data_IF_122410723731
#
_entry.id   IF_122410723731
#
_cell.length_a   1.000
_cell.length_b   1.000
_cell.length_c   1.000
_cell.angle_alpha   90.00
_cell.angle_beta   90.00
_cell.angle_gamma   90.00
#
_symmetry.space_group_name_H-M   'P 1'
#
loop_
_entity.id
_entity.type
_entity.pdbx_description
1 polymer ?
#
# COMPACT_ATOMS: atom_id res chain seq x y z
N UNK A 1 12.73 7.41 10.45
CA UNK A 1 12.85 5.48 11.07
C UNK A 1 11.11 5.84 11.20
N UNK A 2 10.94 4.81 11.05
CA UNK A 2 9.62 4.16 11.07
C UNK A 2 9.15 2.59 10.95
N UNK A 3 7.96 2.09 11.47
CA UNK A 3 7.63 1.02 11.37
C UNK A 3 7.70 -0.10 10.09
N UNK A 4 6.94 0.98 9.09
CA UNK A 4 6.73 0.33 7.86
C UNK A 4 5.96 -1.25 7.99
N UNK A 5 4.93 -1.55 8.57
CA UNK A 5 3.98 -2.38 8.48
C UNK A 5 2.73 -2.46 7.88
N UNK A 6 2.75 -2.81 6.75
CA UNK A 6 1.64 -2.73 5.64
C UNK A 6 1.68 -1.58 4.61
N UNK A 7 3.23 -1.96 4.10
CA UNK A 7 3.72 -0.79 2.85
C UNK A 7 2.45 -0.48 2.17
N UNK A 8 1.85 0.75 2.00
CA UNK A 8 1.37 1.16 0.56
C UNK A 8 1.64 2.28 0.26
N UNK A 9 0.97 2.55 -0.96
CA UNK A 9 1.88 4.42 -1.62
C UNK A 9 1.91 5.22 -1.21
N UNK A 10 1.20 5.55 -0.08
CA UNK A 10 1.62 6.55 1.01
C UNK A 10 3.29 6.80 1.95
N UNK A 11 3.50 5.00 2.47
CA UNK A 11 4.62 5.15 2.46
C UNK A 11 5.76 5.48 1.36
N UNK A 12 5.58 4.70 0.27
CA UNK A 12 6.15 4.96 -1.48
C UNK A 12 6.47 6.41 -1.54
N UNK A 13 5.07 7.32 -1.24
CA UNK A 13 5.67 8.78 -1.64
C UNK A 13 5.83 9.28 -0.77
N UNK A 14 5.92 8.97 0.86
CA UNK A 14 6.84 9.79 1.84
C UNK A 14 8.16 9.86 1.80
N UNK A 15 9.00 8.06 1.64
CA UNK A 15 10.14 8.04 0.89
C UNK A 15 10.53 8.71 -0.44
N UNK A 16 9.73 8.60 -1.76
CA UNK A 16 9.96 9.20 -2.48
C UNK A 16 10.25 11.53 -2.00
N UNK A 17 9.48 11.71 -1.02
CA UNK A 17 9.78 13.49 -0.72
C UNK A 17 10.78 13.23 -0.26
N UNK A 18 11.18 12.35 0.99
CA UNK A 18 12.41 12.14 1.42
C UNK A 18 13.32 12.42 0.22
N UNK A 19 13.35 11.42 -0.55
CA UNK A 19 14.70 11.01 -1.53
C UNK A 19 14.58 12.34 -2.65
N UNK A 20 13.65 13.37 -2.51
CA UNK A 20 13.91 14.75 -3.47
C UNK A 20 14.64 15.57 -2.51
N UNK A 21 14.56 15.66 -1.11
CA UNK A 21 14.87 16.49 -0.30
C UNK A 21 16.83 16.40 -0.42
N UNK A 22 17.56 15.17 -1.25
CA UNK A 22 18.87 15.23 -0.81
C UNK A 22 19.05 14.25 -1.93
N UNK A 23 20.29 14.24 -2.17
CA UNK A 23 20.79 13.02 -3.18
C UNK A 23 21.13 10.95 -2.10
N UNK A 24 21.09 10.92 -1.14
CA UNK A 24 20.93 9.56 -0.68
C UNK A 24 19.41 9.69 0.26
N UNK A 25 19.25 8.33 0.23
CA UNK A 25 18.30 7.99 1.19
C UNK A 25 18.37 6.63 1.65
N UNK A 26 18.23 7.11 3.21
CA UNK A 26 18.87 5.76 4.45
C UNK A 26 17.43 5.91 5.37
N UNK A 27 16.94 4.66 5.26
CA UNK A 27 15.93 4.13 6.06
C UNK A 27 15.78 3.11 7.10
N UNK A 28 15.83 3.57 8.34
CA UNK A 28 15.71 2.79 9.27
C UNK A 28 14.37 2.13 9.81
N UNK A 29 14.48 1.00 10.10
CA UNK A 29 13.16 0.04 10.36
C UNK A 29 13.23 -0.54 11.72
N UNK A 30 12.37 -0.01 12.58
CA UNK A 30 12.58 -0.97 13.66
C UNK A 30 12.04 -2.21 14.22
N UNK A 31 13.04 -3.00 14.83
CA UNK A 31 12.54 -4.36 15.51
C UNK A 31 11.28 -5.13 15.90
N UNK A 32 10.71 -6.19 15.83
CA UNK A 32 9.67 -6.46 16.24
C UNK A 32 9.37 -5.94 17.54
N UNK A 33 10.72 -6.13 18.27
CA UNK A 33 10.63 -5.96 19.81
C UNK A 33 10.20 -4.57 20.49
N UNK A 34 11.16 -3.97 19.66
CA UNK A 34 10.82 -2.94 19.94
C UNK A 34 9.73 -2.09 19.46
N UNK A 35 8.86 -2.10 18.50
CA UNK A 35 7.47 -1.77 18.35
C UNK A 35 6.29 -2.30 18.78
N UNK A 36 6.69 -3.87 19.65
CA UNK A 36 5.73 -4.24 20.78
C UNK A 36 6.15 -4.05 22.02
N UNK A 37 6.95 -2.98 22.19
CA UNK A 37 7.16 -2.09 23.49
C UNK A 37 6.04 -0.67 23.54
N UNK A 38 5.56 -0.46 22.39
CA UNK A 38 5.36 0.94 22.06
C UNK A 38 3.95 0.84 21.59
N UNK A 39 3.46 -0.21 20.85
CA UNK A 39 2.63 -0.63 20.62
C UNK A 39 2.11 -2.27 20.58
N UNK A 40 0.79 -2.77 19.80
CA UNK A 40 0.45 -3.70 19.19
C UNK A 40 1.76 -4.30 19.21
N UNK A 41 2.08 -5.94 18.59
CA UNK A 41 2.66 -6.35 17.72
C UNK A 41 2.56 -5.92 16.20
N UNK A 42 3.62 -5.69 14.92
CA UNK A 42 3.34 -5.81 13.97
C UNK A 42 2.45 -6.78 13.33
N UNK A 43 1.90 -6.81 12.42
CA UNK A 43 1.27 -8.02 11.10
C UNK A 43 2.54 -8.57 10.69
N UNK A 44 3.63 -7.74 9.81
CA UNK A 44 4.35 -8.43 9.45
C UNK A 44 5.81 -8.49 10.57
N UNK A 45 6.31 -9.32 9.97
CA UNK A 45 8.10 -9.97 10.49
C UNK A 45 8.57 -8.58 10.43
N UNK A 46 9.79 -8.24 11.10
CA UNK A 46 10.89 -7.62 10.87
C UNK A 46 11.57 -7.96 9.78
N UNK A 47 11.84 -9.20 9.06
CA UNK A 47 12.14 -9.53 8.10
C UNK A 47 11.56 -8.99 7.20
N UNK A 48 10.35 -9.58 6.95
CA UNK A 48 9.61 -9.05 5.82
C UNK A 48 9.47 -6.98 5.61
N UNK A 49 9.31 -6.57 6.40
CA UNK A 49 8.91 -4.83 6.56
C UNK A 49 10.37 -4.49 5.66
N UNK A 50 11.90 -5.17 6.36
CA UNK A 50 13.30 -4.70 5.50
C UNK A 50 13.38 -4.84 4.08
N UNK A 51 12.42 -5.90 4.36
CA UNK A 51 12.92 -6.42 2.57
C UNK A 51 11.56 -5.85 1.56
N UNK A 52 10.92 -5.87 2.41
CA UNK A 52 9.28 -4.40 1.73
C UNK A 52 10.39 -2.75 1.40
N UNK A 53 10.93 -2.69 2.62
CA UNK A 53 11.00 -1.03 2.20
C UNK A 53 12.64 -1.39 1.18
N UNK A 54 12.98 -2.02 1.22
CA UNK A 54 14.24 -2.39 -0.19
C UNK A 54 13.97 -2.40 -1.17
N UNK A 55 12.88 -3.06 -1.63
CA UNK A 55 12.26 -2.78 -2.80
C UNK A 55 11.98 -1.50 -3.33
N UNK A 56 11.29 -1.00 -2.32
CA UNK A 56 10.83 0.95 -2.86
C UNK A 56 12.64 1.24 -3.33
N UNK A 57 11.95 1.74 -4.78
CA UNK A 57 12.87 2.42 -5.57
C UNK A 57 13.71 3.71 -5.32
N UNK A 58 13.02 4.59 -4.12
CA UNK A 58 13.91 5.56 -3.65
C UNK A 58 14.53 5.44 -2.85
N UNK A 59 15.08 4.43 -1.90
CA UNK A 59 15.09 3.95 -0.87
C UNK A 59 16.70 2.89 -1.25
N UNK A 60 17.87 3.74 -0.99
CA UNK A 60 18.69 3.78 -1.41
C UNK A 60 19.69 2.51 -0.23
N UNK A 61 19.71 2.64 0.72
CA UNK A 61 20.20 1.90 2.14
C UNK A 61 18.80 1.69 2.94
N UNK A 62 18.82 0.21 3.49
CA UNK A 62 18.27 0.29 4.84
C UNK A 62 18.69 0.09 6.36
N UNK A 63 18.55 0.66 7.47
CA UNK A 63 19.31 0.53 8.53
C UNK A 63 18.09 -0.60 9.28
N UNK A 64 18.74 -1.70 9.64
CA UNK A 64 17.81 -2.68 10.65
C UNK A 64 18.18 -2.59 12.28
N UNK A 65 16.95 -2.61 12.85
CA UNK A 65 16.93 -2.25 14.34
C UNK A 65 17.08 -0.76 14.65
N UNK A 66 16.42 0.12 13.80
CA UNK A 66 17.06 1.43 14.45
C UNK A 66 15.87 1.41 15.23
N UNK A 67 16.49 2.53 16.17
CA UNK A 67 15.80 3.27 17.76
C UNK A 67 14.37 3.67 16.87
N UNK A 68 13.43 3.38 18.33
CA UNK A 68 12.00 3.97 17.91
C UNK A 68 11.88 5.96 17.53
N UNK A 69 12.80 6.04 17.60
CA UNK A 69 12.88 8.05 17.99
C UNK A 69 14.17 8.30 17.85
N UNK A 70 13.66 9.28 16.43
CA UNK A 70 14.96 9.73 15.80
C UNK A 70 16.02 10.22 16.57
N UNK A 71 17.10 10.26 16.87
CA UNK A 71 18.18 11.19 17.62
C UNK A 71 19.72 11.76 16.93
N UNK A 72 19.99 12.51 17.40
CA UNK A 72 21.17 13.58 16.68
C UNK A 72 22.59 11.88 16.46
N UNK A 73 22.50 11.81 17.51
CA UNK A 73 23.55 9.87 17.88
C UNK A 73 22.87 9.27 16.32
N UNK A 74 21.60 8.90 15.88
CA UNK A 74 21.47 8.16 14.83
C UNK A 74 22.01 8.80 13.57
N UNK A 75 21.79 10.34 13.67
CA UNK A 75 21.88 11.51 12.16
C UNK A 75 23.37 10.94 12.16
N UNK A 76 24.28 11.51 13.09
CA UNK A 76 25.78 11.28 12.81
C UNK A 76 26.11 9.95 12.64
N UNK A 77 25.82 9.13 13.40
CA UNK A 77 26.01 7.55 13.26
C UNK A 77 26.28 7.45 11.30
N UNK A 78 25.25 7.31 11.03
CA UNK A 78 24.87 7.09 9.24
C UNK A 78 25.14 8.69 8.53
N UNK A 79 26.12 9.45 8.98
CA UNK A 79 26.36 10.72 8.61
C UNK A 79 25.20 11.08 7.43
N UNK A 80 23.76 11.15 8.26
CA UNK A 80 22.52 11.70 7.90
C UNK A 80 22.34 13.26 7.89
N UNK A 81 22.38 14.22 6.96
CA UNK A 81 22.24 15.80 7.17
C UNK A 81 20.83 16.31 7.81
N UNK A 82 19.97 15.62 7.62
CA UNK A 82 18.32 15.97 8.47
C UNK A 82 18.11 14.56 8.51
N UNK A 83 16.55 14.45 9.28
CA UNK A 83 15.63 13.28 9.11
C UNK A 83 14.52 13.88 8.64
N UNK A 84 13.40 12.90 8.00
CA UNK A 84 12.44 13.65 7.05
C UNK A 84 10.92 12.72 7.89
N UNK A 85 10.52 13.00 8.28
CA UNK A 85 8.91 12.80 9.22
C UNK A 85 7.63 13.19 8.33
N UNK A 86 6.44 12.55 8.35
CA UNK A 86 5.07 13.41 8.33
C UNK A 86 4.83 14.49 9.55
N UNK A 87 3.61 15.19 8.78
CA UNK A 87 3.13 16.28 9.83
C UNK A 87 1.96 15.73 10.63
N UNK A 88 2.51 14.91 11.36
CA UNK A 88 1.68 14.42 12.14
C UNK A 88 2.41 14.81 13.79
N UNK A 89 1.36 15.08 14.48
CA UNK A 89 1.57 15.59 16.02
C UNK A 89 2.13 14.45 16.48
N UNK A 90 3.46 14.86 16.90
CA UNK A 90 4.37 13.99 18.02
C UNK A 90 5.09 14.56 19.13
N UNK A 91 3.91 14.65 20.01
CA UNK A 91 3.68 14.86 22.01
C UNK A 91 4.39 14.27 22.93
N UNK A 92 5.01 14.15 23.88
CA UNK A 92 5.27 12.73 24.64
C UNK A 92 3.61 13.19 25.62
N UNK A 93 3.86 12.55 27.12
CA UNK A 93 2.37 12.95 27.75
C UNK A 93 3.08 14.07 28.15
N UNK A 94 3.75 14.54 28.77
CA UNK A 94 4.51 15.30 29.00
C UNK A 94 3.85 16.98 27.74
N UNK A 95 3.48 16.65 26.79
CA UNK A 95 3.30 17.93 26.00
C UNK A 95 4.97 18.70 25.23
N UNK A 96 5.69 17.56 25.39
CA UNK A 96 6.91 17.89 24.98
C UNK A 96 6.97 17.42 23.54
N UNK A 97 8.00 18.12 22.17
CA UNK A 97 7.94 17.41 21.28
C UNK A 97 9.20 16.51 21.24
N UNK A 98 8.16 14.85 20.89
CA UNK A 98 9.02 13.38 20.42
C UNK A 98 10.31 14.23 19.73
N UNK A 99 10.64 14.74 18.61
CA UNK A 99 11.39 15.08 17.73
C UNK A 99 12.65 16.70 18.56
N UNK A 100 12.13 17.31 19.29
CA UNK A 100 12.54 18.26 20.11
C UNK A 100 13.86 18.72 19.56
N UNK A 101 14.64 17.79 19.95
CA UNK A 101 16.44 17.66 19.85
C UNK A 101 16.64 18.10 18.81
N UNK A 102 16.16 16.73 17.57
CA UNK A 102 16.32 16.95 16.40
C UNK A 102 15.51 18.29 15.57
N UNK A 103 14.64 18.87 16.28
CA UNK A 103 14.32 20.02 15.41
C UNK A 103 15.09 21.63 15.66
N UNK A 104 15.65 21.73 17.21
CA UNK A 104 16.57 22.75 17.54
C UNK A 104 17.57 22.70 16.96
N UNK A 105 18.21 21.71 16.21
CA UNK A 105 19.07 21.57 15.72
C UNK A 105 19.27 21.95 13.94
N UNK A 106 18.06 21.98 13.36
CA UNK A 106 17.53 22.47 12.08
C UNK A 106 17.94 21.23 11.01
N UNK A 107 17.97 20.11 11.65
CA UNK A 107 18.62 18.90 11.02
C UNK A 107 16.63 18.19 11.13
N UNK A 108 15.33 18.38 11.04
CA UNK A 108 14.37 18.22 10.87
C UNK A 108 13.21 18.97 9.84
N UNK A 109 12.79 17.84 8.72
CA UNK A 109 12.52 17.96 7.68
C UNK A 109 10.95 17.61 7.59
N UNK A 110 9.86 18.11 7.40
CA UNK A 110 8.83 17.57 7.06
C UNK A 110 7.97 17.40 5.62
N UNK A 111 7.21 16.11 5.02
CA UNK A 111 6.63 15.67 3.86
C UNK A 111 5.34 15.71 3.76
N UNK A 112 4.61 16.36 3.40
CA UNK A 112 3.20 16.53 3.11
C UNK A 112 2.25 14.71 3.10
N UNK A 113 1.64 14.90 4.22
CA UNK A 113 0.62 13.31 3.95
C UNK A 113 0.06 12.60 2.63
N UNK A 114 -0.08 12.09 2.11
CA UNK A 114 -0.08 11.41 1.06
C UNK A 114 -1.97 11.02 1.70
N UNK A 115 -2.59 12.06 0.55
CA UNK A 115 -4.39 11.90 0.38
C UNK A 115 -5.03 10.08 -0.07
N UNK A 116 -5.62 9.70 0.70
CA UNK A 116 -6.39 8.47 -0.35
C UNK A 116 -6.03 7.18 0.79
N UNK A 117 -5.24 7.20 1.54
CA UNK A 117 -4.65 5.68 2.51
C UNK A 117 -4.36 5.84 3.85
N UNK A 118 -4.47 5.31 4.51
CA UNK A 118 -3.91 5.26 5.72
C UNK A 118 -4.19 3.57 6.23
N UNK A 119 -2.90 2.75 7.01
CA UNK A 119 -3.02 1.73 7.44
C UNK A 119 -4.50 1.71 7.95
N UNK A 120 -5.33 2.40 8.92
CA UNK A 120 -6.40 2.51 9.91
C UNK A 120 -7.43 2.30 8.60
N UNK A 121 -7.20 3.04 7.18
CA UNK A 121 -8.17 2.88 6.25
C UNK A 121 -8.39 1.43 5.86
N UNK A 122 -7.13 0.60 5.29
CA UNK A 122 -6.96 -0.53 4.95
C UNK A 122 -7.52 -1.65 5.44
N UNK A 123 -7.34 -1.17 6.54
CA UNK A 123 -7.69 -2.28 7.72
C UNK A 123 -9.39 -2.24 7.89
N UNK A 124 -9.62 -1.40 7.79
CA UNK A 124 -11.23 -0.96 7.81
C UNK A 124 -11.79 -1.52 6.77
N UNK A 125 -11.40 -1.38 5.22
CA UNK A 125 -11.79 -2.25 4.34
C UNK A 125 -11.47 -3.33 4.73
N UNK A 126 -10.50 -4.42 4.94
CA UNK A 126 -10.49 -5.61 5.31
C UNK A 126 -11.44 -5.92 5.95
N UNK A 127 -11.61 -5.01 7.33
CA UNK A 127 -12.90 -5.44 8.18
C UNK A 127 -13.80 -5.85 7.64
N UNK A 128 -14.40 -5.05 6.53
CA UNK A 128 -15.78 -4.40 5.96
C UNK A 128 -15.97 -6.35 4.90
N UNK A 129 -14.96 -6.52 4.82
CA UNK A 129 -15.01 -8.33 4.03
C UNK A 129 -15.56 -9.24 5.25
N UNK A 130 -14.98 -8.93 5.85
CA UNK A 130 -15.46 -10.13 7.43
C UNK A 130 -16.56 -10.32 7.75
N UNK A 131 -17.40 -8.94 7.93
CA UNK A 131 -18.67 -8.85 8.19
C UNK A 131 -19.66 -9.33 7.25
N UNK A 132 -19.57 -9.25 5.92
CA UNK A 132 -20.46 -9.95 4.64
C UNK A 132 -19.84 -11.07 4.81
N UNK A 133 -18.70 -11.70 4.80
CA UNK A 133 -18.39 -13.01 4.79
C UNK A 133 -19.14 -14.17 5.99
N UNK A 134 -19.25 -13.44 7.38
CA UNK A 134 -20.25 -13.92 8.25
C UNK A 134 -21.87 -13.95 8.23
N UNK A 135 -21.84 -12.54 7.41
CA UNK A 135 -23.38 -12.60 7.27
C UNK A 135 -23.92 -13.58 5.62
N UNK A 136 -22.63 -14.00 5.12
CA UNK A 136 -23.07 -14.72 3.68
C UNK A 136 -22.99 -16.57 4.19
N UNK A 137 -22.76 -16.86 5.09
CA UNK A 137 -22.98 -18.52 5.95
C UNK A 137 -24.55 -18.91 5.96
N UNK A 138 -25.22 -18.32 6.11
CA UNK A 138 -26.73 -18.76 5.18
C UNK A 138 -27.57 -17.39 4.49
N UNK A 139 -28.04 -17.86 3.79
CA UNK A 139 -29.31 -17.04 2.67
C UNK A 139 -28.25 -16.25 1.56
N UNK A 140 -28.92 -16.62 0.27
CA UNK A 140 -28.30 -15.73 -0.92
C UNK A 140 -29.91 -14.63 -0.95
N UNK A 141 -29.71 -13.24 -0.19
CA UNK A 141 -30.05 -12.25 -0.19
C UNK A 141 -29.51 -11.02 -0.13
N UNK A 142 -29.15 -10.95 -1.55
CA UNK A 142 -28.60 -9.28 -1.34
C UNK A 142 -29.67 -7.90 -1.12
N UNK A 143 -29.57 -8.07 0.24
CA UNK A 143 -30.24 -6.56 0.83
C UNK A 143 -29.24 -5.39 0.61
N UNK A 144 -29.47 -4.19 -0.11
CA UNK A 144 -28.39 -2.94 0.08
C UNK A 144 -28.41 -2.84 2.12
N UNK A 145 -27.39 -3.19 2.27
CA UNK A 145 -27.37 -2.38 3.67
C UNK A 145 -26.62 -1.16 2.98
N UNK A 146 -27.28 0.41 3.10
CA UNK A 146 -27.00 1.51 3.17
C UNK A 146 -26.81 1.58 5.10
N UNK A 147 -25.75 1.11 5.43
CA UNK A 147 -24.65 1.25 6.67
C UNK A 147 -24.44 2.95 6.38
N UNK A 148 -25.67 3.50 7.77
CA UNK A 148 -25.66 5.22 7.81
C UNK A 148 -24.56 5.75 9.13
N UNK A 149 -23.43 5.86 7.38
CA UNK A 149 -22.44 7.30 8.11
C UNK A 149 -22.60 8.59 7.48
N UNK A 150 -23.51 9.54 7.93
CA UNK A 150 -23.16 10.68 7.87
C UNK A 150 -24.25 11.32 6.38
N UNK A 151 -25.61 11.21 6.36
CA UNK A 151 -26.25 12.16 5.50
C UNK A 151 -25.35 13.16 5.55
N UNK A 152 -24.67 13.97 5.04
CA UNK A 152 -24.61 15.04 3.95
C UNK A 152 -24.47 14.88 2.98
N UNK A 153 -25.56 14.60 2.09
CA UNK A 153 -26.18 14.75 0.73
C UNK A 153 -25.94 16.44 0.55
N UNK A 154 -24.86 16.86 0.36
CA UNK A 154 -25.54 18.08 -0.34
C UNK A 154 -25.97 17.84 -1.98
N UNK A 155 -26.92 18.16 -1.92
CA UNK A 155 -27.40 18.28 -3.26
C UNK A 155 -26.67 19.46 -4.36
N UNK A 156 -26.05 18.50 -5.10
CA UNK A 156 -26.15 19.78 -6.43
C UNK A 156 -26.45 19.17 -7.64
N UNK A 157 -27.71 20.18 -8.13
CA UNK A 157 -28.57 19.60 -8.94
C UNK A 157 -27.92 20.14 -10.31
N UNK A 158 -26.95 19.41 -10.84
CA UNK A 158 -26.37 19.50 -12.17
C UNK A 158 -25.33 18.29 -12.47
N UNK A 159 -26.16 17.38 -13.12
CA UNK A 159 -25.69 15.58 -13.65
C UNK A 159 -24.03 15.71 -13.98
N UNK A 160 -23.26 15.68 -13.06
CA UNK A 160 -21.77 14.73 -13.44
C UNK A 160 -22.04 12.86 -13.18
N UNK A 161 -21.83 12.35 -13.81
CA UNK A 161 -21.79 10.63 -13.59
C UNK A 161 -19.65 10.66 -13.20
N UNK A 162 -19.69 10.80 -11.83
CA UNK A 162 -18.79 10.16 -11.36
C UNK A 162 -18.30 8.58 -11.46
N UNK A 163 -17.91 8.26 -11.99
CA UNK A 163 -18.05 6.42 -12.31
C UNK A 163 -17.31 5.54 -11.47
N UNK A 164 -18.02 6.01 -10.18
CA UNK A 164 -17.84 5.24 -8.55
C UNK A 164 -17.92 3.92 -9.44
N UNK A 165 -17.36 2.56 -9.01
CA UNK A 165 -17.01 1.24 -8.81
C UNK A 165 -17.70 1.35 -7.29
N UNK A 166 -18.65 0.39 -7.59
CA UNK A 166 -19.93 0.12 -6.40
C UNK A 166 -18.99 -1.03 -5.22
N UNK A 167 -17.58 -1.64 -5.37
CA UNK A 167 -17.19 -2.53 -5.13
C UNK A 167 -16.00 -1.81 -4.38
N UNK A 168 -15.37 -0.98 -5.15
CA UNK A 168 -14.14 0.16 -4.73
C UNK A 168 -14.24 1.31 -4.45
N UNK A 169 -15.76 1.52 -4.41
CA UNK A 169 -16.22 3.09 -3.78
C UNK A 169 -16.35 3.78 -2.34
N UNK A 170 -15.27 2.92 -1.15
CA UNK A 170 -14.76 3.36 -0.46
C UNK A 170 -13.68 3.93 -0.62
N UNK A 171 -12.52 3.83 -1.45
CA UNK A 171 -11.00 4.94 -1.62
C UNK A 171 -12.04 6.17 -2.23
N UNK A 172 -11.23 7.30 -1.03
CA UNK A 172 -11.46 8.62 -1.92
C UNK A 172 -10.08 9.03 -2.54
N UNK A 173 -9.88 8.32 -2.90
CA UNK A 173 -7.99 8.50 -3.92
C UNK A 173 -8.58 9.10 -4.97
N UNK A 174 -8.04 10.79 -5.55
CA UNK A 174 -8.14 11.49 -6.15
C UNK A 174 -6.76 11.06 -7.29
N UNK A 175 -6.83 10.17 -8.46
CA UNK A 175 -5.76 10.20 -9.06
C UNK A 175 -5.46 11.08 -10.11
N UNK A 176 -4.14 11.75 -10.63
CA UNK A 176 -3.77 12.78 -11.31
C UNK A 176 -3.14 12.03 -12.05
N UNK A 177 -2.98 12.59 -13.46
CA UNK A 177 -1.48 12.60 -14.53
C UNK A 177 -0.14 13.00 -13.52
N UNK A 178 -0.01 13.80 -12.76
CA UNK A 178 1.39 14.39 -12.00
C UNK A 178 1.63 13.23 -11.13
N UNK A 179 0.70 12.39 -10.43
CA UNK A 179 1.02 11.70 -9.17
C UNK A 179 1.70 10.54 -10.01
N UNK A 180 0.90 10.08 -11.25
CA UNK A 180 1.57 9.11 -11.82
C UNK A 180 2.96 9.31 -12.88
N UNK A 181 3.43 10.62 -12.74
CA UNK A 181 4.46 10.90 -13.56
C UNK A 181 5.66 10.81 -12.03
N UNK A 182 5.11 11.47 -10.95
CA UNK A 182 6.32 11.52 -9.95
C UNK A 182 6.26 9.82 -9.88
N UNK A 183 6.12 8.86 -9.63
CA UNK A 183 5.65 7.50 -9.66
C UNK A 183 6.55 6.69 -10.73
N UNK A 184 6.12 7.08 -12.03
CA UNK A 184 6.79 6.30 -12.76
C UNK A 184 8.32 6.63 -13.19
N UNK A 185 8.92 5.70 -14.04
CA UNK A 185 10.11 5.59 -14.18
C UNK A 185 10.44 6.56 -15.29
N UNK A 186 9.67 6.71 -16.32
CA UNK A 186 9.39 7.44 -17.64
C UNK A 186 10.46 7.23 -18.78
N UNK A 187 10.62 5.50 -18.69
CA UNK A 187 11.73 5.21 -19.41
C UNK A 187 11.21 4.16 -20.16
N UNK A 188 11.27 4.62 -21.87
CA UNK A 188 11.53 3.48 -22.93
C UNK A 188 12.47 2.53 -22.60
N UNK A 189 11.59 1.09 -23.53
CA UNK A 189 12.73 -0.10 -23.98
C UNK A 189 13.73 0.75 -24.88
N UNK A 190 15.20 0.36 -24.00
CA UNK A 190 16.73 0.66 -25.09
C UNK A 190 16.81 -0.27 -25.84
N UNK A 191 17.60 -0.27 -26.68
CA UNK A 191 17.99 -1.80 -27.27
C UNK A 191 18.70 -2.93 -27.12
N UNK A 192 18.23 -3.93 -26.38
CA UNK A 192 19.15 -4.37 -26.14
C UNK A 192 18.30 -5.32 -24.35
N UNK A 193 17.14 -4.00 -24.14
CA UNK A 193 16.70 -4.66 -23.37
C UNK A 193 15.61 -6.01 -23.62
N UNK A 194 15.15 -6.57 -22.62
CA UNK A 194 14.36 -7.63 -22.62
C UNK A 194 13.25 -7.46 -21.94
N UNK A 195 12.05 -7.55 -23.07
CA UNK A 195 10.78 -6.99 -22.36
C UNK A 195 10.00 -8.05 -21.96
N UNK A 196 9.79 -7.78 -20.39
CA UNK A 196 9.22 -8.92 -19.37
C UNK A 196 8.06 -8.25 -19.60
N UNK A 197 6.93 -9.41 -19.84
CA UNK A 197 4.97 -8.73 -19.36
C UNK A 197 4.72 -9.89 -18.51
N UNK A 198 4.12 -9.05 -16.78
CA UNK A 198 3.99 -10.07 -16.11
C UNK A 198 1.94 -9.47 -15.98
N UNK A 199 0.83 -9.85 -15.70
CA UNK A 199 0.01 -9.46 -15.38
C UNK A 199 -0.98 -10.12 -14.03
N UNK A 200 -1.50 -9.54 -13.34
CA UNK A 200 -2.77 -9.71 -12.37
C UNK A 200 -3.45 -9.04 -11.37
N UNK A 201 -3.61 -9.35 -10.25
CA UNK A 201 -4.21 -8.28 -9.64
C UNK A 201 -3.03 -7.09 -8.88
N UNK A 202 -2.66 -7.97 -8.38
CA UNK A 202 -1.56 -6.64 -7.10
C UNK A 202 -2.00 -6.20 -6.29
N UNK A 203 -3.41 -6.61 -5.80
CA UNK A 203 -3.45 -6.09 -4.66
C UNK A 203 -2.94 -6.17 -3.20
N UNK A 204 -2.93 -5.12 -2.57
CA UNK A 204 -2.54 -4.80 -1.37
C UNK A 204 -0.89 -5.80 -1.42
N UNK A 205 0.04 -4.38 -2.45
CA UNK A 205 1.14 -4.99 -3.13
C UNK A 205 1.56 -5.05 -1.70
N UNK A 206 2.78 -6.26 -1.80
CA UNK A 206 3.07 -6.66 -0.71
C UNK A 206 4.61 -7.81 -0.64
N UNK A 207 5.29 -8.22 0.02
CA UNK A 207 6.65 -9.49 -0.20
C UNK A 207 6.59 -10.53 -1.32
N UNK A 208 5.28 -11.05 -1.38
CA UNK A 208 4.84 -11.85 -2.28
C UNK A 208 5.00 -11.45 -3.65
N UNK A 209 4.55 -10.21 -4.17
CA UNK A 209 4.58 -10.12 -5.40
C UNK A 209 6.43 -9.50 -5.64
N UNK A 210 7.01 -8.70 -4.24
CA UNK A 210 8.22 -7.86 -4.25
C UNK A 210 9.00 -9.52 -4.96
N UNK A 211 9.45 -10.62 -4.21
CA UNK A 211 10.05 -11.55 -4.10
C UNK A 211 9.82 -12.61 -6.06
N UNK A 212 8.34 -12.07 -6.62
CA UNK A 212 8.30 -12.71 -7.63
C UNK A 212 8.65 -11.46 -8.50
N UNK A 213 8.49 -10.38 -8.56
CA UNK A 213 9.48 -9.49 -9.64
C UNK A 213 10.87 -9.25 -9.20
N UNK A 214 11.66 -9.80 -8.61
CA UNK A 214 12.36 -9.93 -8.23
C UNK A 214 13.47 -11.08 -8.73
N UNK A 215 12.41 -12.16 -8.82
CA UNK A 215 13.14 -13.27 -9.49
C UNK A 215 12.87 -13.44 -10.73
N UNK A 216 11.58 -12.62 -11.65
CA UNK A 216 11.71 -11.93 -12.72
C UNK A 216 12.66 -11.57 -13.80
N UNK A 217 12.96 -9.94 -12.64
CA UNK A 217 14.02 -9.43 -13.19
C UNK A 217 15.70 -10.17 -13.40
N UNK A 218 15.61 -11.22 -12.40
CA UNK A 218 16.79 -11.88 -12.64
C UNK A 218 16.90 -12.70 -14.02
N UNK A 219 15.79 -12.97 -14.77
CA UNK A 219 15.84 -14.01 -15.92
C UNK A 219 16.40 -13.38 -16.76
N UNK A 220 16.90 -12.02 -17.14
CA UNK A 220 17.74 -11.40 -17.90
C UNK A 220 18.52 -10.09 -17.58
N UNK A 221 19.77 -10.49 -18.36
CA UNK A 221 20.54 -8.82 -17.73
C UNK A 221 20.51 -7.82 -17.17
N UNK A 222 19.18 -7.13 -18.84
CA UNK A 222 18.38 -5.77 -18.70
C UNK A 222 17.25 -5.98 -18.99
N UNK A 223 16.73 -6.40 -17.33
CA UNK A 223 14.71 -6.47 -17.95
C UNK A 223 14.34 -5.41 -18.15
N UNK A 224 13.36 -5.25 -18.78
CA UNK A 224 12.38 -4.04 -18.61
C UNK A 224 10.99 -4.71 -18.61
N UNK A 225 10.98 -4.59 -17.19
CA UNK A 225 9.12 -5.23 -16.41
C UNK A 225 8.23 -4.48 -16.94
N UNK A 226 7.19 -5.32 -17.20
CA UNK A 226 5.69 -4.41 -17.90
C UNK A 226 5.02 -5.28 -16.79
N UNK A 227 4.26 -4.32 -16.25
CA UNK A 227 3.11 -5.12 -14.80
C UNK A 227 1.66 -4.62 -15.92
N UNK A 228 1.43 -5.79 -16.14
CA UNK A 228 -0.17 -5.31 -16.64
C UNK A 228 -1.20 -5.62 -15.12
N UNK A 229 -1.87 -5.00 -14.88
CA UNK A 229 -3.29 -4.39 -14.02
C UNK A 229 -4.48 -4.94 -14.77
N UNK A 230 -5.18 -5.55 -13.72
CA UNK A 230 -6.25 -6.30 -14.27
C UNK A 230 -7.63 -5.24 -13.88
N UNK A 231 -8.60 -4.74 -14.41
CA UNK A 231 -9.25 -3.73 -13.94
C UNK A 231 -10.08 -4.31 -12.86
N UNK A 232 -10.79 -2.79 -11.57
CA UNK A 232 -11.22 -3.67 -10.49
C UNK A 232 -12.34 -4.81 -10.81
N UNK A 233 -13.19 -4.45 -11.11
CA UNK A 233 -14.66 -5.69 -11.91
C UNK A 233 -14.08 -7.02 -12.40
N UNK A 234 -12.92 -6.99 -12.90
CA UNK A 234 -12.36 -8.53 -13.38
C UNK A 234 -11.61 -8.83 -11.92
N UNK A 235 -11.05 -8.08 -11.03
CA UNK A 235 -10.21 -8.52 -9.92
C UNK A 235 -11.35 -9.35 -9.45
N UNK A 236 -12.77 -8.69 -8.97
CA UNK A 236 -13.80 -9.02 -8.46
C UNK A 236 -14.60 -10.09 -8.85
N UNK A 237 -14.69 -10.31 -10.15
CA UNK A 237 -14.93 -11.77 -10.55
C UNK A 237 -14.39 -13.10 -10.56
N UNK A 238 -12.99 -13.48 -10.64
CA UNK A 238 -12.09 -14.51 -10.36
C UNK A 238 -12.11 -14.40 -9.02
N UNK A 239 -11.72 -12.93 -8.11
CA UNK A 239 -11.18 -13.25 -6.76
C UNK A 239 -12.81 -13.22 -5.72
N UNK A 240 -13.52 -12.67 -6.18
CA UNK A 240 -15.17 -12.77 -5.59
C UNK A 240 -14.69 -11.59 -4.28
N UNK A 241 -16.18 -11.42 -3.59
CA UNK A 241 -15.75 -11.11 -2.18
C UNK A 241 -16.47 -9.31 -2.20
N UNK A 242 -15.52 -8.47 -1.76
CA UNK A 242 -15.28 -7.38 -1.65
C UNK A 242 -13.68 -6.93 -2.30
N UNK A 243 -12.87 -7.90 -3.48
CA UNK A 243 -11.85 -7.58 -3.84
C UNK A 243 -11.89 -6.77 -5.15
N UNK A 244 -11.53 -6.07 -5.46
CA UNK A 244 -9.52 -5.68 -4.99
C UNK A 244 -10.05 -4.69 -3.78
N UNK A 245 -9.47 -4.85 -3.05
CA UNK A 245 -9.18 -3.83 -1.51
C UNK A 245 -8.46 -2.58 -1.71
N UNK A 246 -7.81 -2.75 -2.74
CA UNK A 246 -7.11 -1.26 -3.20
C UNK A 246 -7.71 -1.35 -4.96
N UNK A 247 -8.23 0.12 -5.52
CA UNK A 247 -8.66 0.23 -6.58
C UNK A 247 -7.34 0.40 -7.52
N UNK A 248 -7.71 0.70 -8.79
CA UNK A 248 -6.76 0.30 -10.09
C UNK A 248 -5.81 1.19 -9.82
N UNK A 249 -6.23 2.69 -9.52
CA UNK A 249 -5.28 3.82 -9.25
C UNK A 249 -4.44 4.01 -8.72
N UNK A 250 -4.88 2.73 -7.21
CA UNK A 250 -3.99 3.08 -5.67
C UNK A 250 -2.78 1.68 -6.34
N UNK A 251 -3.53 0.43 -6.60
CA UNK A 251 -2.55 -0.09 -7.37
C UNK A 251 -1.35 0.08 -8.39
N UNK A 252 -1.40 0.73 -8.99
CA UNK A 252 -1.19 1.17 -9.96
C UNK A 252 0.11 2.27 -9.26
N UNK A 253 -0.04 2.91 -8.24
CA UNK A 253 0.88 3.69 -7.72
C UNK A 253 1.93 2.69 -6.84
N UNK A 254 0.68 1.34 -6.27
CA UNK A 254 1.76 0.55 -5.03
C UNK A 254 2.51 -0.03 -6.26
N UNK A 255 2.58 -1.11 -7.35
CA UNK A 255 3.47 -1.30 -8.16
C UNK A 255 4.78 -0.28 -8.89
N UNK A 256 3.93 0.76 -9.22
CA UNK A 256 5.41 1.65 -10.25
C UNK A 256 6.15 2.20 -8.72
N UNK A 257 5.99 1.54 -7.60
CA UNK A 257 6.84 1.97 -6.41
C UNK A 257 8.25 1.41 -6.14
N UNK A 258 7.58 0.13 -6.74
CA UNK A 258 8.80 -0.84 -6.80
C UNK A 258 10.17 -1.02 -7.84
N UNK A 259 11.26 -1.14 -7.30
CA UNK A 259 12.48 -0.59 -8.21
C UNK A 259 12.27 -2.08 -9.52
N UNK A 260 11.87 -3.41 -9.20
CA UNK A 260 11.66 -4.34 -10.51
C UNK A 260 11.13 -4.19 -11.60
N UNK A 261 10.11 -2.45 -11.61
CA UNK A 261 9.08 -1.97 -12.42
C UNK A 261 9.45 -1.19 -13.48
N UNK A 262 9.59 -1.33 -14.72
CA UNK A 262 9.38 -0.50 -15.94
C UNK A 262 8.49 0.61 -15.98
N UNK A 263 7.33 -0.40 -15.89
CA UNK A 263 6.32 0.27 -16.78
C UNK A 263 4.74 -0.73 -16.37
N UNK A 264 4.02 0.17 -16.33
CA UNK A 264 2.25 -0.45 -15.78
C UNK A 264 1.13 -0.28 -16.86
N UNK A 265 0.86 -1.36 -17.29
CA UNK A 265 -0.19 -1.25 -18.00
C UNK A 265 -1.70 -0.97 -16.65
N UNK A 266 -2.31 -0.20 -16.92
CA UNK A 266 -3.80 0.57 -16.16
C UNK A 266 -5.11 0.14 -17.11
N UNK A 267 -5.36 -1.26 -16.76
CA UNK A 267 -6.41 -1.66 -16.98
C UNK A 267 -6.13 -3.20 -18.39
N UNK A 268 -5.50 -3.94 -17.97
CA UNK A 268 -4.40 -4.65 -19.11
C UNK A 268 -5.67 -5.79 -19.10
N UNK A 269 -6.04 -6.99 -20.12
CA UNK A 269 -7.17 -7.45 -20.28
C UNK A 269 -6.70 -8.61 -19.50
N UNK A 270 -7.74 -9.34 -19.28
CA UNK A 270 -7.32 -10.92 -18.62
C UNK A 270 -6.68 -11.52 -19.33
N UNK A 271 -7.43 -12.19 -20.49
CA UNK A 271 -6.47 -13.21 -21.65
C UNK A 271 -4.76 -12.32 -22.15
N UNK A 272 -3.88 -12.50 -21.71
CA UNK A 272 -2.89 -12.21 -22.59
C UNK A 272 -3.43 -12.11 -23.97
N UNK A 273 -3.58 -11.15 -24.73
CA UNK A 273 -4.06 -11.27 -26.58
C UNK A 273 -2.48 -10.25 -27.23
N UNK A 274 -2.51 -11.13 -28.66
CA UNK A 274 -1.55 -10.96 -29.19
C UNK A 274 -1.02 -9.38 -29.69
N UNK A 275 -2.05 -9.05 -30.13
CA UNK A 275 -2.25 -7.41 -30.32
C UNK A 275 -0.92 -6.38 -29.14
N UNK A 276 -1.95 -7.59 -27.63
CA UNK A 276 -0.64 -6.28 -26.61
C UNK A 276 0.59 -7.20 -26.54
N UNK A 277 0.85 -8.44 -26.75
CA UNK A 277 2.37 -8.44 -27.10
C UNK A 277 2.75 -8.13 -28.15
N UNK A 278 2.09 -7.29 -29.30
CA UNK A 278 3.03 -7.14 -30.46
C UNK A 278 3.10 -5.81 -30.24
N UNK A 279 2.11 -4.71 -29.54
CA UNK A 279 2.38 -3.68 -29.16
C UNK A 279 3.21 -3.32 -28.10
N UNK A 280 3.34 -3.60 -27.30
CA UNK A 280 4.77 -4.04 -26.61
C UNK A 280 6.10 -5.11 -27.11
N UNK A 281 5.95 -5.11 -27.78
CA UNK A 281 7.41 -6.24 -28.41
C UNK A 281 7.61 -6.99 -27.29
N UNK A 282 7.12 -7.78 -26.33
CA UNK A 282 7.37 -8.27 -25.42
C UNK A 282 7.73 -9.98 -25.89
N UNK A 283 9.30 -9.89 -24.85
CA UNK A 283 10.05 -11.22 -25.41
C UNK A 283 9.86 -12.17 -24.69
N UNK A 284 9.19 -12.39 -23.51
CA UNK A 284 8.38 -13.01 -22.05
C UNK A 284 7.54 -12.73 -21.80
N UNK A 285 6.58 -13.67 -21.39
CA UNK A 285 5.60 -13.59 -20.66
C UNK A 285 5.74 -14.32 -19.16
N UNK A 286 5.76 -13.72 -18.24
CA UNK A 286 5.68 -14.49 -17.04
C UNK A 286 4.57 -14.31 -15.89
N UNK A 287 4.42 -15.88 -14.85
CA UNK A 287 3.42 -15.58 -13.93
C UNK A 287 4.09 -17.04 -13.04
N UNK A 288 3.37 -16.37 -12.07
CA UNK A 288 4.02 -16.89 -10.59
C UNK A 288 3.30 -18.48 -10.69
N UNK A 289 3.65 -19.18 -9.30
CA UNK A 289 3.11 -20.50 -9.20
C UNK A 289 1.66 -20.81 -8.63
N UNK A 290 1.20 -19.25 -8.50
CA UNK A 290 -0.38 -19.62 -7.99
C UNK A 290 -0.83 -19.96 -9.20
N UNK A 291 -2.32 -20.17 -8.90
CA UNK A 291 -3.46 -20.93 -9.38
C UNK A 291 -3.48 -19.47 -10.68
N UNK A 292 -4.24 -20.35 -12.22
CA UNK A 292 -4.46 -19.38 -12.79
C UNK A 292 -5.98 -19.92 -13.03
N UNK A 293 -6.71 -18.49 -13.06
CA UNK A 293 -8.57 -19.07 -13.06
C UNK A 293 -8.80 -19.09 -15.05
N UNK A 294 -9.63 -19.81 -15.07
CA UNK A 294 -9.53 -19.95 -16.90
C UNK A 294 -10.49 -18.23 -17.03
N UNK A 295 -10.52 -18.02 -18.59
CA UNK A 295 -11.34 -16.73 -18.75
C UNK A 295 -12.66 -16.90 -18.92
N UNK A 296 -13.44 -15.68 -18.95
CA UNK A 296 -14.75 -16.02 -19.09
C UNK A 296 -15.58 -16.86 -20.10
N UNK A 297 -15.15 -17.35 -20.82
CA UNK A 297 -15.31 -18.44 -21.82
C UNK A 297 -14.55 -19.77 -21.22
N UNK A 298 -13.86 -19.72 -20.70
CA UNK A 298 -13.31 -20.89 -19.98
C UNK A 298 -11.90 -21.47 -20.86
N UNK A 299 -11.33 -20.35 -21.39
CA UNK A 299 -10.05 -20.70 -22.27
C UNK A 299 -9.08 -20.17 -21.14
N UNK A 300 -7.53 -20.89 -21.75
CA UNK A 300 -6.22 -20.64 -20.45
C UNK A 300 -5.90 -19.14 -21.16
N UNK A 301 -6.08 -18.07 -20.35
CA UNK A 301 -5.87 -16.50 -20.25
C UNK A 301 -4.40 -16.66 -20.73
N UNK A 302 -3.25 -17.47 -21.42
CA UNK A 302 -1.96 -18.17 -21.23
C UNK A 302 -2.14 -18.50 -22.42
N UNK A 303 -3.20 -18.69 -23.03
CA UNK A 303 -2.51 -20.04 -24.33
C UNK A 303 -2.20 -19.24 -25.43
N UNK A 304 -2.16 -17.93 -25.43
CA UNK A 304 -1.38 -17.12 -26.64
C UNK A 304 -0.10 -17.36 -26.46
N UNK A 305 0.55 -16.62 -25.45
CA UNK A 305 2.17 -16.48 -25.02
C UNK A 305 2.34 -18.18 -24.48
N UNK A 306 1.98 -19.05 -24.37
CA UNK A 306 2.00 -21.05 -24.48
C UNK A 306 2.42 -21.41 -25.63
N UNK A 307 1.44 -20.92 -26.24
CA UNK A 307 1.76 -21.45 -27.86
C UNK A 307 3.08 -20.64 -28.79
N UNK A 308 3.55 -19.64 -28.50
CA UNK A 308 4.33 -18.61 -28.74
C UNK A 308 5.84 -19.56 -28.28
N UNK A 309 5.84 -20.16 -26.88
CA UNK A 309 6.47 -20.72 -26.09
C UNK A 309 7.55 -19.82 -25.60
N UNK A 310 6.86 -18.60 -25.43
CA UNK A 310 7.46 -17.13 -24.53
C UNK A 310 6.93 -17.39 -23.57
N UNK A 311 5.84 -17.86 -22.37
CA UNK A 311 5.07 -18.01 -21.27
C UNK A 311 6.87 -18.86 -20.07
N UNK A 312 6.95 -18.41 -19.24
CA UNK A 312 8.07 -18.70 -18.26
C UNK A 312 7.48 -18.92 -17.04
N UNK A 313 6.86 -19.87 -16.02
CA UNK A 313 6.67 -19.79 -14.59
C UNK A 313 7.64 -19.85 -14.05
N UNK A 314 7.86 -18.92 -12.97
CA UNK A 314 8.56 -18.33 -11.88
C UNK A 314 8.03 -18.70 -10.46
N UNK A 315 8.72 -19.05 -10.03
CA UNK A 315 8.72 -19.32 -8.22
C UNK A 315 9.13 -18.00 -7.17
N UNK A 316 8.34 -17.37 -6.71
CA UNK A 316 8.79 -16.33 -6.17
C UNK A 316 9.34 -16.80 -4.59
N UNK A 317 9.09 -18.39 -4.12
CA UNK A 317 9.97 -19.18 -2.78
C UNK A 317 8.97 -18.21 -1.72
N UNK A 318 8.04 -17.63 -1.97
CA UNK A 318 6.95 -17.13 -1.12
C UNK A 318 5.34 -17.48 -1.30
N UNK A 319 5.07 -17.75 -0.20
CA UNK A 319 3.13 -18.46 -0.21
C UNK A 319 2.23 -17.23 0.20
N UNK A 320 3.01 -15.99 0.69
CA UNK A 320 2.21 -14.90 0.85
C UNK A 320 1.17 -14.27 -0.21
N UNK A 321 -0.22 -14.91 0.34
CA UNK A 321 -1.38 -14.02 -0.46
C UNK A 321 -2.03 -12.51 0.03
N UNK A 322 -3.17 -11.89 -0.79
CA UNK A 322 -3.71 -10.93 -0.21
C UNK A 322 -4.68 -11.62 0.96
N UNK A 323 -5.21 -12.80 1.08
CA UNK A 323 -6.01 -13.54 1.37
C UNK A 323 -5.30 -13.81 2.96
N UNK A 324 -3.91 -14.49 2.80
CA UNK A 324 -3.47 -14.61 4.17
C UNK A 324 -3.22 -13.13 4.74
N UNK A 325 -2.95 -12.29 4.25
CA UNK A 325 -2.49 -11.18 4.75
C UNK A 325 -3.93 -10.60 5.52
N UNK A 326 -5.04 -10.38 4.50
CA UNK A 326 -6.46 -10.14 5.66
C UNK A 326 -6.50 -11.09 6.39
N UNK A 327 -6.20 -12.62 6.79
CA UNK A 327 -6.18 -13.40 7.87
C UNK A 327 -5.05 -12.92 8.86
N UNK A 328 -4.06 -12.97 8.77
CA UNK A 328 -2.93 -12.47 9.53
C UNK A 328 -3.47 -10.96 10.54
N UNK A 329 -4.14 -9.71 9.63
CA UNK A 329 -4.85 -8.60 10.28
C UNK A 329 -5.44 -8.86 11.21
N UNK A 330 -6.66 -9.45 10.71
CA UNK A 330 -7.57 -10.02 11.72
C UNK A 330 -7.30 -11.19 12.97
N UNK A 331 -6.55 -11.80 12.81
CA UNK A 331 -5.38 -12.48 13.97
C UNK A 331 -4.90 -11.65 14.44
N UNK A 332 -4.26 -10.62 14.29
CA UNK A 332 -3.57 -9.52 15.26
C UNK A 332 -4.24 -8.60 15.83
N UNK A 333 -5.90 -8.44 15.53
CA UNK A 333 -6.80 -7.65 15.99
C UNK A 333 -7.48 -8.08 17.29
N UNK A 334 -7.91 -9.30 16.62
CA UNK A 334 -8.75 -10.36 17.78
C UNK A 334 -7.42 -10.35 19.08
N UNK A 335 -6.49 -10.65 18.89
CA UNK A 335 -4.91 -11.05 20.05
C UNK A 335 -5.25 -9.16 20.56
N UNK A 336 -5.14 -8.55 19.91
CA UNK A 336 -5.19 -7.12 20.73
C UNK A 336 -6.35 -6.63 21.83
N UNK A 337 -7.31 -7.39 21.44
CA UNK A 337 -8.54 -7.02 21.85
C UNK A 337 -9.08 -7.99 23.18
N UNK A 338 -7.80 -9.14 22.87
CA UNK A 338 -8.22 -9.93 23.93
C UNK A 338 -6.81 -9.00 24.86
N UNK A 339 -5.75 -9.28 25.08
CA UNK A 339 -4.94 -8.46 25.62
C UNK A 339 -5.60 -6.54 26.43
N UNK A 340 -6.26 -6.23 25.35
CA UNK A 340 -6.90 -4.81 25.90
C UNK A 340 -8.14 -5.64 27.31
N UNK A 341 -8.57 -6.58 26.86
CA UNK A 341 -9.77 -7.03 27.91
C UNK A 341 -9.10 -7.58 29.42
N UNK A 342 -7.80 -8.04 29.25
CA UNK A 342 -6.71 -8.50 30.14
C UNK A 342 -6.31 -7.57 30.93
N UNK A 343 -6.08 -6.58 30.50
CA UNK A 343 -5.33 -5.54 31.09
C UNK A 343 -6.21 -4.22 31.30
N UNK A 344 -7.39 -4.30 31.54
CA UNK A 344 -8.32 -3.55 31.68
C UNK A 344 -8.39 -4.01 33.29
N UNK A 345 -8.29 -5.01 33.95
CA UNK A 345 -7.81 -5.60 35.36
C UNK A 345 -6.81 -5.13 36.37
N UNK A 346 -5.26 -4.50 35.38
CA UNK A 346 -4.26 -4.24 36.22
C UNK A 346 -3.70 -2.91 35.77
N UNK A 347 -4.43 -2.34 34.50
CA UNK A 347 -3.94 -0.55 34.44
C UNK A 347 -4.86 0.08 33.85
N UNK A 348 -5.60 1.16 34.41
CA UNK A 348 -6.32 2.11 33.86
C UNK A 348 -5.34 3.24 32.88
N UNK A 349 -5.99 3.51 31.75
CA UNK A 349 -5.26 4.34 30.80
C UNK A 349 -4.56 4.03 29.98
N UNK A 350 -4.73 3.03 28.98
CA UNK A 350 -4.01 3.15 27.30
C UNK A 350 -4.88 2.67 26.30
N UNK A 351 -5.21 3.49 25.47
CA UNK A 351 -6.58 3.09 24.59
C UNK A 351 -8.03 4.08 24.87
N UNK A 352 -7.50 5.49 24.68
CA UNK A 352 -8.17 6.44 23.89
C UNK A 352 -7.54 7.20 22.90
N UNK A 353 -7.76 6.62 21.44
CA UNK A 353 -7.35 7.23 20.20
C UNK A 353 -9.02 7.04 19.78
N UNK A 354 -9.60 7.94 20.61
CA UNK A 354 -11.31 8.13 19.83
C UNK A 354 -11.25 9.28 19.21
N UNK A 355 -10.94 8.88 18.09
CA UNK A 355 -11.10 10.20 16.97
C UNK A 355 -12.41 11.17 17.63
N UNK A 356 -12.76 11.90 18.50
CA UNK A 356 -13.63 12.81 18.77
C UNK A 356 -13.52 14.11 18.05
N UNK A 357 -14.26 13.72 16.97
CA UNK A 357 -14.61 14.86 15.65
C UNK A 357 -15.02 16.12 16.53
N UNK A 358 -14.43 17.17 17.24
CA UNK A 358 -15.52 18.41 17.56
C UNK A 358 -15.26 19.56 16.39
N UNK A 359 -16.77 19.70 15.78
CA UNK A 359 -17.02 20.49 14.65
C UNK A 359 -16.60 21.93 15.17
N UNK A 360 -15.68 22.57 14.11
CA UNK A 360 -15.57 24.21 14.58
C UNK A 360 -17.01 24.72 14.13
N UNK A 361 -17.73 25.10 14.99
CA UNK A 361 -18.61 26.04 14.49
C UNK A 361 -19.41 26.57 15.97
N UNK A 362 -18.57 27.44 16.81
CA UNK A 362 -18.67 28.32 17.53
C UNK A 362 -17.27 29.26 18.11
N UNK A 363 -16.74 29.83 17.12
CA UNK A 363 -15.86 31.01 17.96
C UNK A 363 -16.18 32.35 16.71
N UNK A 364 -17.17 32.78 16.65
CA UNK A 364 -17.63 34.04 16.03
C UNK A 364 -18.43 34.97 17.07
N UNK A 365 -17.90 35.93 17.91
CA UNK A 365 -18.89 37.23 18.40
C UNK A 365 -18.85 36.72 19.80
N UNK A 366 -18.56 37.42 20.96
CA UNK A 366 -18.29 38.86 21.07
C UNK A 366 -17.30 39.55 22.19
N UNK A 367 -15.74 40.23 21.76
CA UNK A 367 -15.54 41.10 22.54
C UNK A 367 -16.15 42.43 22.39
N UNK A 368 -16.25 43.28 23.61
CA UNK A 368 -16.99 44.84 23.60
C UNK A 368 -16.80 44.75 24.89
N UNK A 369 -16.58 45.31 25.51
CA UNK A 369 -16.07 46.19 26.81
C UNK A 369 -16.76 48.00 26.80
N UNK A 370 -17.30 47.92 27.61
CA UNK A 370 -17.39 49.55 27.69
C UNK A 370 -18.37 50.57 27.19
#
# INVERSE_FOLDING_TARGET
MCIYDMVHYGHSNQLRQAKAMGDYLIVGVHTDEEISKHKGPPVFTQAERYKMVRAIKWVDEIVEGAPYVTTLETLDKYCCDFCVHGDDITLTVDGKDTYEEVKKSGRYRECKRTQGVSTTDLVGRMLLMTKAHHSNMGRSDYQQHTDNFGSVSVLFPFGWSCSHSPWTGVSQFLQTSQKIIQFASGKEPQPGDTIIYVAGAFDLFHIGHVDFLDAVSQLSEKPYVIVGLHFDQEVNRYKGKNYPIMNIHERTLSVLACRYVSEVVIGAPYAVTKDLLDHFKVDLVCHGKTEVFPDRDGSDPYAVPRKMGILRTVDSGNSLTTDVIVQRIIKNRCYIKKSSNLHLKIWPLFYHISILYVPSWYVTQSGGAG
#
